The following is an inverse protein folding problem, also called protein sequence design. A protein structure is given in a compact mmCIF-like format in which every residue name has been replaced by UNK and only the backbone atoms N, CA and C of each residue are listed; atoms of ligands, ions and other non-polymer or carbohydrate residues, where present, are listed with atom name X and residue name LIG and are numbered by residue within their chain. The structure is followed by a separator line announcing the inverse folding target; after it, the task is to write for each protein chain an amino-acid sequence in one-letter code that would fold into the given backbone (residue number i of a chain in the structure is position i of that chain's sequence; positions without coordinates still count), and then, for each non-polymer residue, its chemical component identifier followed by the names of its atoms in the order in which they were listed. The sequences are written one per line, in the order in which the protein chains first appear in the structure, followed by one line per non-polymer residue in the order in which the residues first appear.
data_IF_081365548711
#
_entry.id   IF_081365548711
#
_cell.length_a   1.000
_cell.length_b   1.000
_cell.length_c   1.000
_cell.angle_alpha   90.00
_cell.angle_beta   90.00
_cell.angle_gamma   90.00
#
_symmetry.space_group_name_H-M   'P 1'
#
loop_
_entity.id
_entity.type
_entity.pdbx_description
1 polymer ?
#
# COMPACT_ATOMS: atom_id res chain seq x y z
N UNK A 1 -15.89 2.86 -15.99
CA UNK A 1 -15.43 2.44 -14.41
C UNK A 1 -16.41 3.84 -13.69
N UNK A 2 -16.82 3.57 -12.44
CA UNK A 2 -17.34 4.57 -11.66
C UNK A 2 -16.74 5.38 -11.51
N UNK A 3 -16.85 6.78 -11.97
CA UNK A 3 -16.27 8.57 -11.99
C UNK A 3 -16.75 8.79 -10.50
N UNK A 4 -16.58 8.36 -9.31
CA UNK A 4 -16.80 8.98 -7.84
C UNK A 4 -16.72 9.97 -7.51
N UNK A 5 -15.65 10.79 -8.39
CA UNK A 5 -14.85 12.09 -8.07
C UNK A 5 -15.09 13.01 -9.32
N UNK A 6 -16.09 12.64 -10.10
CA UNK A 6 -16.72 13.31 -10.97
C UNK A 6 -16.74 14.86 -10.97
N UNK A 7 -16.40 15.60 -11.62
CA UNK A 7 -16.32 17.25 -11.32
C UNK A 7 -15.85 17.52 -10.03
N UNK A 8 -14.64 17.27 -9.24
CA UNK A 8 -13.30 17.07 -8.61
C UNK A 8 -12.38 17.53 -9.52
N UNK A 9 -11.36 18.77 -9.92
CA UNK A 9 -10.28 19.10 -10.00
C UNK A 9 -9.23 19.32 -9.12
N UNK A 10 -7.78 18.91 -9.89
CA UNK A 10 -6.91 18.67 -9.20
C UNK A 10 -5.46 19.46 -9.80
N UNK A 11 -4.93 20.52 -9.39
CA UNK A 11 -3.56 20.70 -10.05
C UNK A 11 -2.46 19.95 -9.20
N UNK A 12 -1.80 19.51 -9.86
CA UNK A 12 -1.04 18.74 -9.39
C UNK A 12 0.65 19.31 -9.73
N UNK A 13 1.41 19.72 -8.35
CA UNK A 13 2.78 20.29 -8.94
C UNK A 13 3.70 18.81 -9.47
N UNK A 14 4.48 18.95 -10.25
CA UNK A 14 5.73 17.87 -10.56
C UNK A 14 5.89 17.48 -9.58
N UNK A 15 5.96 16.19 -9.18
CA UNK A 15 6.82 15.47 -7.92
C UNK A 15 7.50 14.40 -8.04
N UNK A 16 7.53 13.46 -7.63
CA UNK A 16 8.31 12.44 -7.12
C UNK A 16 6.96 11.12 -6.48
N UNK A 17 7.18 9.64 -6.74
CA UNK A 17 6.24 8.71 -5.94
C UNK A 17 4.90 9.32 -5.53
N UNK A 18 5.08 9.69 -3.88
CA UNK A 18 3.67 9.96 -3.32
C UNK A 18 2.90 10.49 -4.13
N UNK A 19 3.08 11.94 -4.78
CA UNK A 19 2.53 13.02 -5.50
C UNK A 19 1.81 12.27 -5.95
N UNK A 20 2.86 11.94 -7.48
CA UNK A 20 1.90 11.42 -8.50
C UNK A 20 0.87 10.26 -8.51
N UNK A 21 1.59 9.46 -7.13
CA UNK A 21 0.27 8.06 -7.06
C UNK A 21 -0.76 8.57 -6.30
N UNK A 22 -0.70 9.95 -5.49
CA UNK A 22 -2.07 10.57 -4.92
C UNK A 22 -2.78 10.87 -5.89
N UNK A 23 -2.05 11.86 -7.00
CA UNK A 23 -3.20 12.53 -8.45
C UNK A 23 -3.53 11.07 -9.03
N UNK A 24 -2.69 9.84 -9.21
CA UNK A 24 -2.79 8.88 -10.64
C UNK A 24 -4.55 8.30 -9.25
N UNK A 25 -4.58 8.08 -7.98
CA UNK A 25 -5.53 7.48 -7.42
C UNK A 25 -6.76 8.07 -8.05
N UNK A 26 -7.02 9.96 -7.50
CA UNK A 26 -8.33 10.67 -8.00
C UNK A 26 -8.50 10.52 -9.41
N UNK A 27 -7.56 10.73 -10.14
CA UNK A 27 -8.00 10.34 -11.55
C UNK A 27 -8.61 8.86 -12.18
N UNK A 28 -7.89 7.95 -11.50
CA UNK A 28 -8.62 6.52 -11.65
C UNK A 28 -10.07 5.96 -11.33
N UNK A 29 -10.66 7.32 -10.45
CA UNK A 29 -11.87 7.52 -9.82
C UNK A 29 -12.46 8.61 -10.09
N UNK A 30 -12.15 9.24 -11.22
CA UNK A 30 -12.84 10.46 -12.20
C UNK A 30 -12.51 11.74 -11.67
N UNK A 31 -11.76 11.68 -11.22
CA UNK A 31 -11.04 13.48 -11.19
C UNK A 31 -10.31 14.01 -12.37
N UNK A 32 -10.39 15.44 -12.67
CA UNK A 32 -9.66 15.61 -13.68
C UNK A 32 -8.11 16.58 -13.27
N UNK A 33 -7.48 15.52 -13.20
CA UNK A 33 -6.37 16.03 -12.75
C UNK A 33 -5.31 16.94 -14.19
N UNK A 34 -4.58 17.79 -13.41
CA UNK A 34 -3.61 18.46 -14.46
C UNK A 34 -2.13 18.44 -13.88
N UNK A 35 -1.19 17.67 -14.29
CA UNK A 35 0.26 18.06 -14.41
C UNK A 35 0.72 19.11 -14.29
N UNK A 36 1.30 20.03 -13.54
CA UNK A 36 2.54 21.15 -13.76
C UNK A 36 3.45 20.78 -13.76
N UNK A 37 4.57 20.66 -15.02
CA UNK A 37 5.79 20.31 -14.96
C UNK A 37 6.60 20.99 -15.93
N UNK A 38 7.67 21.61 -15.99
CA UNK A 38 8.70 21.86 -17.10
C UNK A 38 8.73 20.66 -18.29
N UNK A 39 9.22 21.71 -19.34
CA UNK A 39 9.24 20.97 -20.99
C UNK A 39 10.53 19.47 -20.97
N UNK A 40 10.67 18.87 -21.24
CA UNK A 40 11.84 17.44 -20.98
C UNK A 40 11.38 16.88 -19.36
N UNK A 41 10.12 16.44 -19.22
CA UNK A 41 10.29 15.84 -17.82
C UNK A 41 11.13 14.67 -17.19
N UNK A 42 11.32 15.60 -16.40
CA UNK A 42 11.81 14.65 -14.89
C UNK A 42 11.23 13.79 -14.23
N UNK A 43 9.61 13.67 -14.64
CA UNK A 43 8.77 13.05 -13.84
C UNK A 43 8.31 11.80 -14.18
N UNK A 44 8.36 10.80 -12.99
CA UNK A 44 7.93 9.29 -13.09
C UNK A 44 6.47 9.19 -13.48
N UNK A 45 6.69 8.80 -15.14
CA UNK A 45 5.99 8.52 -16.13
C UNK A 45 5.23 7.52 -15.81
N UNK A 46 5.10 6.78 -14.81
CA UNK A 46 4.33 5.17 -14.48
C UNK A 46 3.12 5.87 -14.00
N UNK A 47 2.83 7.06 -13.19
CA UNK A 47 1.95 7.44 -13.01
C UNK A 47 0.96 8.38 -13.53
N UNK A 48 1.31 8.52 -14.26
CA UNK A 48 0.67 9.85 -15.23
C UNK A 48 -0.28 9.72 -15.86
N UNK A 49 -1.39 8.02 -15.86
CA UNK A 49 -2.28 7.31 -16.24
C UNK A 49 -3.11 8.60 -16.16
N UNK A 50 -5.04 8.26 -16.89
CA UNK A 50 -5.89 9.75 -16.63
C UNK A 50 -5.55 10.89 -16.16
N UNK A 51 -4.25 11.33 -16.80
CA UNK A 51 -4.12 12.81 -16.14
C UNK A 51 -3.75 13.83 -17.05
N UNK A 52 -4.16 14.86 -17.49
CA UNK A 52 -3.50 15.75 -17.95
C UNK A 52 -2.43 16.67 -17.70
N UNK A 53 -1.18 16.86 -19.10
CA UNK A 53 0.07 18.00 -18.59
C UNK A 53 0.08 18.98 -19.09
N UNK A 54 0.30 20.33 -18.19
CA UNK A 54 0.49 21.27 -18.67
C UNK A 54 1.95 22.00 -18.40
N UNK A 55 2.88 22.58 -19.45
CA UNK A 55 4.20 23.00 -19.50
C UNK A 55 4.08 24.15 -19.28
N UNK A 56 4.52 24.40 -17.53
CA UNK A 56 5.22 25.51 -16.57
C UNK A 56 5.92 25.30 -16.19
N UNK A 57 7.33 26.36 -16.74
CA UNK A 57 8.51 26.69 -15.60
C UNK A 57 8.60 27.33 -14.22
N UNK A 58 8.44 26.82 -13.40
CA UNK A 58 7.50 27.70 -11.78
C UNK A 58 9.03 28.10 -11.22
N UNK A 59 10.17 28.25 -12.03
CA UNK A 59 10.95 29.68 -11.60
C UNK A 59 10.74 30.76 -12.17
N UNK A 60 9.34 30.94 -13.08
CA UNK A 60 8.83 31.95 -14.00
C UNK A 60 7.76 32.77 -13.23
N UNK A 61 7.94 33.98 -12.98
CA UNK A 61 6.95 34.57 -12.27
C UNK A 61 5.46 34.38 -12.95
N UNK A 62 5.57 34.65 -14.20
CA UNK A 62 4.44 34.19 -15.51
C UNK A 62 3.97 33.24 -15.46
N UNK A 63 4.81 32.13 -14.81
CA UNK A 63 4.17 30.69 -14.94
C UNK A 63 3.20 30.34 -13.57
N UNK A 64 4.06 31.17 -12.83
CA UNK A 64 3.93 31.14 -11.29
C UNK A 64 1.94 31.13 -11.17
N UNK A 65 1.76 32.54 -11.88
CA UNK A 65 0.52 33.27 -12.24
C UNK A 65 -0.65 32.81 -12.89
N UNK A 66 0.19 31.64 -13.78
CA UNK A 66 -1.07 30.70 -14.57
C UNK A 66 -1.31 30.19 -13.67
N UNK A 67 -0.41 29.09 -12.73
CA UNK A 67 -0.89 28.40 -11.83
C UNK A 67 -1.86 28.62 -10.46
N UNK A 68 -1.61 29.96 -10.23
CA UNK A 68 -2.87 30.60 -9.35
C UNK A 68 -4.15 30.94 -9.92
N UNK A 69 -3.89 31.08 -11.07
CA UNK A 69 -5.40 30.82 -12.13
C UNK A 69 -5.88 29.80 -12.08
N UNK A 70 -5.12 28.92 -12.24
CA UNK A 70 -6.02 27.18 -12.20
C UNK A 70 -6.18 27.05 -10.66
N UNK A 71 -5.60 27.41 -9.68
CA UNK A 71 -6.04 27.07 -8.48
C UNK A 71 -7.30 28.02 -8.12
N UNK A 72 -7.67 29.10 -8.69
CA UNK A 72 -8.84 29.49 -8.56
C UNK A 72 -10.07 29.32 -8.81
N UNK A 73 -10.36 28.16 -9.82
CA UNK A 73 -11.24 26.71 -10.46
C UNK A 73 -11.04 25.52 -9.69
N UNK A 74 -10.12 25.33 -8.97
CA UNK A 74 -9.84 23.99 -8.77
C UNK A 74 -9.81 23.55 -7.37
N UNK A 75 -10.73 22.42 -6.95
CA UNK A 75 -10.55 21.71 -5.75
C UNK A 75 -9.51 21.42 -5.08
N UNK A 76 -8.29 21.46 -5.59
CA UNK A 76 -7.46 20.71 -4.90
C UNK A 76 -6.48 21.19 -5.52
N UNK A 77 -5.12 21.71 -4.63
CA UNK A 77 -3.45 21.53 -5.22
C UNK A 77 -2.59 20.75 -4.43
N UNK A 78 -2.25 19.91 -4.97
CA UNK A 78 -1.24 19.18 -4.59
C UNK A 78 0.50 19.71 -4.45
N UNK A 79 1.01 19.90 -3.37
CA UNK A 79 2.00 20.47 -3.38
C UNK A 79 3.08 19.18 -2.47
N UNK A 80 4.22 19.15 -2.92
CA UNK A 80 5.41 18.11 -3.47
C UNK A 80 6.52 18.31 -2.48
N UNK A 81 6.47 19.64 -2.40
CA UNK A 81 7.69 20.23 -1.99
C UNK A 81 8.59 20.41 -0.27
N UNK A 82 9.28 20.66 -0.57
CA UNK A 82 9.81 20.78 0.87
C UNK A 82 9.36 22.16 1.68
N UNK A 83 8.92 22.25 2.69
CA UNK A 83 8.50 23.24 3.48
C UNK A 83 8.96 24.70 3.21
N UNK A 84 8.25 25.58 3.32
CA UNK A 84 8.62 26.79 2.72
C UNK A 84 8.59 26.92 1.27
N UNK A 85 8.95 25.73 0.47
CA UNK A 85 8.92 26.31 -1.20
C UNK A 85 7.95 26.95 -1.76
N UNK A 86 6.87 26.59 -1.63
CA UNK A 86 5.47 26.87 -1.86
C UNK A 86 5.27 28.31 -1.66
N UNK A 87 5.84 29.13 -0.46
CA UNK A 87 5.65 29.93 0.45
C UNK A 87 6.87 31.25 -0.48
N UNK A 88 7.85 30.56 -0.82
CA UNK A 88 8.80 31.32 -1.57
C UNK A 88 8.31 31.80 -2.97
N UNK A 89 7.38 30.82 -3.56
CA UNK A 89 6.80 30.77 -5.30
C UNK A 89 5.51 32.15 -5.27
N UNK A 90 4.88 31.90 -3.74
CA UNK A 90 3.69 33.18 -3.80
C UNK A 90 2.39 32.44 -3.81
N UNK A 91 2.12 31.13 -3.44
CA UNK A 91 1.74 30.16 -3.64
C UNK A 91 1.36 29.63 -2.34
N UNK A 92 1.44 30.24 -1.19
CA UNK A 92 1.58 30.09 -0.28
C UNK A 92 -0.18 30.20 0.08
N UNK A 93 -0.41 29.43 1.45
CA UNK A 93 -1.99 28.77 1.37
C UNK A 93 -3.47 30.30 2.06
N UNK A 94 -2.90 31.09 2.78
CA UNK A 94 -3.34 32.16 2.87
C UNK A 94 -3.59 33.02 1.66
N UNK A 95 -2.78 32.96 0.78
CA UNK A 95 -2.47 34.18 -0.52
C UNK A 95 -3.77 33.30 -1.42
N UNK A 96 -2.94 32.06 -1.24
CA UNK A 96 -4.16 31.49 -2.26
C UNK A 96 -6.03 31.05 -2.08
N UNK A 97 -6.10 31.37 -0.51
CA UNK A 97 -7.60 31.33 -0.29
C UNK A 97 -8.28 32.41 -0.13
N UNK A 98 -7.59 33.69 -0.48
CA UNK A 98 -8.10 35.09 -0.97
C UNK A 98 -9.00 35.16 -1.98
N UNK A 99 -8.29 34.44 -2.89
CA UNK A 99 -8.62 34.07 -4.53
C UNK A 99 -9.77 32.66 -4.88
N UNK A 100 -9.80 31.56 -3.43
CA UNK A 100 -10.39 30.57 -3.58
C UNK A 100 -10.54 29.74 -1.68
N UNK A 101 -11.49 30.59 -1.36
CA UNK A 101 -11.76 29.80 0.07
C UNK A 101 -11.97 28.29 0.20
N UNK A 102 -12.32 27.64 -1.37
CA UNK A 102 -12.90 26.62 -1.07
C UNK A 102 -11.74 25.68 -1.34
N UNK A 103 -9.99 25.67 -1.91
CA UNK A 103 -9.34 25.19 -1.91
C UNK A 103 -8.85 24.04 -0.89
N UNK A 104 -8.78 22.59 -1.15
CA UNK A 104 -8.21 22.14 -0.54
C UNK A 104 -6.35 22.06 -0.79
N UNK A 105 -5.67 22.41 0.56
CA UNK A 105 -4.05 22.10 -0.17
C UNK A 105 -3.10 20.95 0.45
N UNK A 106 -3.20 19.88 -0.11
CA UNK A 106 -2.13 18.83 0.24
C UNK A 106 -1.26 19.00 -0.28
N UNK A 107 -0.08 18.67 1.20
CA UNK A 107 1.35 19.13 1.13
C UNK A 107 1.91 18.15 1.73
N UNK A 108 2.19 16.62 0.28
CA UNK A 108 2.72 15.62 0.75
C UNK A 108 4.83 15.44 0.97
N UNK A 109 5.10 15.49 2.21
CA UNK A 109 6.53 15.71 2.57
C UNK A 109 6.86 14.55 3.40
N UNK A 110 8.22 14.35 3.39
CA UNK A 110 9.09 13.13 4.01
C UNK A 110 8.49 13.08 5.82
N UNK A 111 8.78 14.53 6.56
CA UNK A 111 8.81 14.55 7.90
C UNK A 111 7.64 15.58 8.47
N UNK A 112 6.71 16.34 7.40
CA UNK A 112 5.77 17.10 7.78
C UNK A 112 6.22 18.58 7.29
N UNK A 113 4.86 19.54 7.40
CA UNK A 113 5.58 20.70 7.61
C UNK A 113 6.54 22.13 8.65
N UNK A 114 5.98 20.99 9.86
CA UNK A 114 6.76 21.48 11.10
C UNK A 114 7.61 20.67 11.38
N UNK A 115 8.51 20.57 12.68
CA UNK A 115 9.93 19.79 13.37
C UNK A 115 10.94 19.87 12.87
N UNK A 116 11.09 19.35 13.55
CA UNK A 116 13.36 19.51 14.03
C UNK A 116 13.91 19.06 12.00
N UNK A 117 12.91 18.00 11.69
CA UNK A 117 13.93 17.25 10.45
C UNK A 117 12.87 18.25 9.43
N UNK A 118 12.57 18.79 9.20
CA UNK A 118 10.95 19.39 8.41
C UNK A 118 11.80 19.91 6.68
N UNK A 119 12.92 20.62 7.55
CA UNK A 119 13.74 20.82 6.11
C UNK A 119 14.57 19.95 5.65
N UNK A 120 15.13 18.94 6.52
CA UNK A 120 15.82 17.46 6.16
C UNK A 120 15.62 16.70 4.56
N UNK A 121 16.99 16.51 4.19
CA UNK A 121 16.05 15.45 2.95
C UNK A 121 15.87 13.83 3.40
N UNK A 122 15.41 13.18 2.55
CA UNK A 122 15.25 11.98 2.77
C UNK A 122 14.02 11.06 1.64
N UNK A 123 14.56 9.72 1.61
CA UNK A 123 13.89 9.06 0.63
C UNK A 123 12.92 8.22 1.68
N UNK A 124 11.88 7.14 0.94
CA UNK A 124 11.13 6.17 1.39
C UNK A 124 11.73 5.59 3.05
N UNK A 125 13.13 4.80 2.62
CA UNK A 125 13.46 4.14 3.45
C UNK A 125 13.77 5.08 4.91
N UNK A 126 14.40 6.40 4.85
CA UNK A 126 14.22 7.47 5.76
C UNK A 126 13.28 7.23 7.14
N UNK A 127 12.12 7.46 6.24
CA UNK A 127 10.41 7.69 6.59
C UNK A 127 10.11 6.60 7.33
N UNK A 128 10.38 5.55 6.66
CA UNK A 128 9.69 3.96 6.99
C UNK A 128 10.92 3.65 8.38
N UNK A 129 12.35 3.87 8.50
CA UNK A 129 12.99 3.99 9.07
C UNK A 129 12.72 4.50 10.84
N UNK A 130 11.98 5.84 10.52
CA UNK A 130 11.93 7.05 11.30
C UNK A 130 10.15 6.66 11.90
N UNK A 131 9.66 6.03 11.86
CA UNK A 131 8.33 5.35 11.85
C UNK A 131 8.15 4.28 12.74
N UNK A 132 9.33 3.37 13.27
CA UNK A 132 9.55 2.36 14.05
C UNK A 132 9.09 1.38 13.10
N UNK A 133 8.56 0.95 12.03
CA UNK A 133 8.01 0.26 11.29
C UNK A 133 9.37 -0.43 10.67
N UNK A 134 10.44 0.37 9.91
CA UNK A 134 11.75 -0.67 9.57
C UNK A 134 12.16 -1.80 10.12
N UNK A 135 12.28 -1.99 11.81
CA UNK A 135 12.73 -3.35 12.45
C UNK A 135 11.76 -4.03 11.75
N UNK A 136 10.46 -4.22 12.10
CA UNK A 136 9.33 -5.69 11.23
C UNK A 136 9.88 -6.13 9.87
N UNK A 137 10.49 -5.45 9.15
CA UNK A 137 10.85 -6.12 8.00
C UNK A 137 12.50 -6.80 8.16
N UNK A 138 12.61 -7.13 8.93
CA UNK A 138 14.22 -8.10 9.56
C UNK A 138 14.14 -9.51 9.21
N UNK A 139 14.86 -10.25 8.63
CA UNK A 139 14.80 -11.92 8.70
C UNK A 139 15.65 -12.56 10.01
N UNK A 140 16.09 -13.63 9.99
CA UNK A 140 15.80 -14.90 10.80
C UNK A 140 17.11 -14.69 11.93
N UNK A 141 17.90 -13.50 11.34
CA UNK A 141 18.94 -13.18 12.33
C UNK A 141 18.56 -11.33 12.76
N UNK A 142 19.73 -11.23 13.36
CA UNK A 142 19.67 -9.22 13.46
C UNK A 142 20.69 -9.12 12.27
N UNK A 143 19.91 -9.22 11.21
CA UNK A 143 20.22 -9.50 9.52
C UNK A 143 20.14 -7.45 9.43
N UNK A 144 20.64 -6.91 8.91
CA UNK A 144 19.93 -5.70 8.09
C UNK A 144 18.74 -5.71 7.71
N UNK A 145 17.64 -4.68 8.09
CA UNK A 145 16.49 -5.08 7.65
C UNK A 145 16.11 -4.43 6.22
N UNK A 146 15.62 -4.86 5.40
CA UNK A 146 14.91 -4.81 3.86
C UNK A 146 14.06 -3.28 3.60
N UNK A 147 14.41 -2.31 2.79
CA UNK A 147 13.03 -1.81 2.83
C UNK A 147 12.17 -2.68 2.02
N UNK A 148 10.31 -2.50 2.57
CA UNK A 148 9.48 -3.09 1.40
C UNK A 148 9.45 -2.02 0.19
N UNK A 149 10.73 -1.85 -0.42
CA UNK A 149 10.68 -1.37 -1.72
C UNK A 149 10.38 0.34 -1.36
N UNK A 150 9.47 0.91 -1.76
CA UNK A 150 8.80 2.27 -1.76
C UNK A 150 7.46 2.09 -1.43
N UNK A 151 6.82 0.88 -0.85
CA UNK A 151 5.41 0.62 -1.14
C UNK A 151 4.44 1.53 0.40
N UNK A 152 5.35 1.36 1.57
CA UNK A 152 5.04 1.25 2.88
C UNK A 152 4.87 2.98 3.24
N UNK A 153 6.23 4.02 2.82
CA UNK A 153 5.71 5.37 3.39
C UNK A 153 5.30 6.16 2.40
N UNK A 154 6.09 6.23 1.07
CA UNK A 154 5.84 6.79 -0.60
C UNK A 154 4.53 6.68 -0.82
N UNK A 155 3.86 5.24 -0.45
CA UNK A 155 2.73 4.68 -1.10
C UNK A 155 1.72 4.61 -0.36
N UNK A 156 1.89 3.89 0.83
CA UNK A 156 0.56 3.81 1.90
C UNK A 156 0.68 5.06 2.96
N UNK A 157 1.50 5.17 3.51
CA UNK A 157 1.94 5.81 4.45
C UNK A 157 1.96 7.65 3.81
N UNK A 158 2.15 7.98 2.73
CA UNK A 158 2.17 9.21 1.64
C UNK A 158 1.08 9.16 1.04
N UNK A 159 1.03 8.80 -0.44
CA UNK A 159 -0.22 9.40 -1.32
C UNK A 159 -1.22 8.30 -1.00
N UNK A 160 -1.33 7.32 -0.68
CA UNK A 160 -2.68 6.77 0.38
C UNK A 160 -3.67 7.56 0.66
N UNK A 161 -2.79 7.81 2.19
CA UNK A 161 -3.26 8.66 3.51
C UNK A 161 -3.41 9.89 2.79
N UNK A 162 -2.73 10.40 1.89
CA UNK A 162 -3.03 12.15 1.21
C UNK A 162 -4.20 11.63 0.45
N UNK A 163 -4.75 10.59 -0.39
CA UNK A 163 -5.87 10.74 -1.54
C UNK A 163 -7.00 10.43 -0.47
N UNK A 164 -6.96 9.68 0.71
CA UNK A 164 -7.95 9.70 1.80
C UNK A 164 -8.50 10.80 2.58
N UNK A 165 -7.48 11.65 2.92
CA UNK A 165 -7.64 13.06 2.85
C UNK A 165 -8.16 13.85 2.36
N UNK A 166 -8.01 13.90 1.36
CA UNK A 166 -8.58 14.59 0.26
C UNK A 166 -9.89 14.48 0.33
N UNK A 167 -9.83 13.11 -0.11
CA UNK A 167 -11.60 13.39 -0.23
C UNK A 167 -12.23 13.26 1.35
N UNK A 168 -11.97 13.26 2.16
CA UNK A 168 -12.38 13.59 3.39
C UNK A 168 -12.75 14.85 3.75
N UNK A 169 -11.91 16.20 3.28
CA UNK A 169 -11.81 17.28 3.25
C UNK A 169 -12.69 17.81 2.29
N UNK A 170 -12.72 17.02 1.00
CA UNK A 170 -13.82 17.04 -0.03
C UNK A 170 -15.34 17.26 1.00
N UNK A 171 -15.40 15.42 1.40
CA UNK A 171 -16.60 15.65 2.07
C UNK A 171 -17.40 16.49 3.49
N UNK A 172 -15.97 17.10 3.85
CA UNK A 172 -15.86 17.88 4.74
C UNK A 172 -16.54 19.08 4.46
N UNK A 173 -15.88 19.72 3.10
CA UNK A 173 -16.47 21.04 2.61
C UNK A 173 -17.99 21.07 1.87
N UNK A 174 -18.58 20.06 2.43
CA UNK A 174 -20.16 20.24 1.81
C UNK A 174 -20.43 20.76 3.08
N UNK A 175 -20.44 20.31 4.68
CA UNK A 175 -20.90 20.59 5.56
C UNK A 175 -20.26 21.83 5.95
N UNK A 176 -19.41 22.10 5.97
CA UNK A 176 -18.33 23.44 6.43
C UNK A 176 -18.79 24.86 6.07
N UNK A 177 -19.78 25.05 4.98
CA UNK A 177 -19.92 26.29 4.14
C UNK A 177 -18.68 26.26 3.52
N UNK A 178 -18.68 25.23 2.39
CA UNK A 178 -17.53 25.18 1.61
C UNK A 178 -16.01 25.81 1.48
N UNK A 179 -15.72 25.72 2.85
CA UNK A 179 -14.24 25.97 2.78
C UNK A 179 -13.47 24.79 3.25
N UNK A 180 -12.18 25.25 2.15
CA UNK A 180 -11.19 24.40 2.02
C UNK A 180 -10.14 23.66 3.55
N UNK A 181 -8.62 23.56 3.12
CA UNK A 181 -7.83 23.30 4.44
C UNK A 181 -6.87 23.11 3.99
N UNK A 182 -5.66 22.81 5.11
CA UNK A 182 -4.37 22.59 4.53
C UNK A 182 -4.47 21.02 4.88
N UNK A 183 -3.71 19.89 4.32
CA UNK A 183 -3.56 19.27 4.50
C UNK A 183 -1.74 18.83 5.17
N UNK A 184 -1.71 18.39 6.48
CA UNK A 184 -0.28 18.56 6.06
C UNK A 184 0.57 16.28 6.62
N UNK A 185 0.39 16.39 5.38
CA UNK A 185 0.67 14.66 4.96
C UNK A 185 2.39 14.32 5.20
N UNK A 186 2.38 13.68 6.22
CA UNK A 186 3.78 13.37 6.38
C UNK A 186 4.16 11.91 6.19
N UNK A 187 4.77 11.58 5.57
CA UNK A 187 5.51 10.01 4.88
C UNK A 187 5.77 9.42 6.23
N UNK A 188 6.18 9.58 7.18
CA UNK A 188 6.90 9.28 8.32
C UNK A 188 5.43 8.92 9.57
N UNK A 189 4.96 10.09 9.56
CA UNK A 189 3.55 10.10 10.76
C UNK A 189 2.27 9.31 9.81
N UNK A 190 2.34 9.19 8.82
CA UNK A 190 1.56 8.47 7.69
C UNK A 190 1.79 7.12 7.66
N UNK A 191 2.87 6.71 8.01
CA UNK A 191 3.76 5.24 8.06
C UNK A 191 3.12 4.41 9.71
N UNK A 192 3.51 5.57 10.41
CA UNK A 192 3.58 5.13 11.65
C UNK A 192 2.08 5.10 12.62
N UNK A 193 0.96 5.82 11.70
CA UNK A 193 -0.44 5.61 11.74
C UNK A 193 -0.82 4.62 10.88
N UNK A 194 -0.84 4.02 10.07
CA UNK A 194 -0.57 2.77 9.48
C UNK A 194 -0.31 1.45 10.32
N UNK A 195 1.14 2.16 10.76
CA UNK A 195 1.20 1.00 11.85
C UNK A 195 0.58 0.62 13.65
N UNK A 196 -0.87 1.12 13.38
CA UNK A 196 -1.32 1.81 14.55
C UNK A 196 -1.91 0.04 15.00
N UNK A 197 -2.08 -1.16 13.95
CA UNK A 197 -2.15 -2.05 14.54
C UNK A 197 -1.20 -3.05 15.32
N UNK A 198 0.36 -2.88 15.24
CA UNK A 198 1.57 -3.38 15.43
C UNK A 198 2.08 -2.59 16.68
N UNK A 199 1.63 -1.00 16.79
CA UNK A 199 2.08 -0.23 18.46
C UNK A 199 1.22 -0.31 18.79
N UNK A 200 0.09 -1.43 19.10
CA UNK A 200 -0.62 -1.42 20.46
C UNK A 200 -0.57 -2.76 21.18
N UNK A 201 0.68 -3.27 20.64
CA UNK A 201 0.57 -4.88 21.46
C UNK A 201 1.62 -4.53 22.61
N UNK A 202 1.62 -5.16 23.61
CA UNK A 202 2.21 -4.98 24.58
C UNK A 202 3.75 -5.20 24.95
N UNK A 203 3.59 -6.48 24.17
CA UNK A 203 5.15 -7.18 23.35
C UNK A 203 5.35 -6.71 21.79
N UNK A 204 5.96 -6.24 21.41
CA UNK A 204 6.25 -5.64 20.38
C UNK A 204 7.39 -6.91 20.00
N UNK A 205 8.37 -7.14 20.80
CA UNK A 205 9.52 -8.36 20.15
C UNK A 205 8.99 -9.65 19.66
N UNK A 206 8.20 -10.49 19.97
CA UNK A 206 7.66 -11.39 20.71
C UNK A 206 6.53 -11.62 19.24
N UNK A 207 6.03 -10.08 18.75
CA UNK A 207 5.25 -10.70 17.31
C UNK A 207 6.42 -10.04 16.15
N UNK A 208 7.17 -9.35 16.33
CA UNK A 208 7.28 -8.59 15.01
C UNK A 208 9.10 -8.96 14.93
N UNK A 209 10.05 -8.88 15.99
CA UNK A 209 11.02 -8.89 15.79
C UNK A 209 12.16 -9.74 16.45
N UNK A 210 11.72 -10.66 17.58
CA UNK A 210 12.41 -11.71 17.89
C UNK A 210 12.17 -12.91 17.19
N UNK A 211 13.10 -13.62 17.15
CA UNK A 211 13.71 -15.25 16.35
C UNK A 211 12.26 -15.80 16.28
N UNK A 212 11.48 -16.38 15.00
CA UNK A 212 10.07 -16.76 15.29
C UNK A 212 8.94 -16.13 15.54
N UNK A 213 9.15 -14.74 15.90
CA UNK A 213 8.45 -13.95 15.96
C UNK A 213 7.01 -14.18 15.00
N UNK A 214 5.69 -13.67 15.33
CA UNK A 214 4.49 -14.61 14.82
C UNK A 214 4.38 -13.75 12.95
N UNK A 215 4.43 -12.51 13.26
CA UNK A 215 4.71 -11.59 11.93
C UNK A 215 6.29 -11.70 10.89
N UNK A 216 6.64 -12.26 11.55
CA UNK A 216 8.18 -12.40 10.68
C UNK A 216 7.86 -13.23 9.63
N UNK A 217 8.62 -12.77 8.66
CA UNK A 217 8.58 -13.90 7.75
C UNK A 217 9.56 -15.39 7.90
N UNK A 218 10.17 -15.26 9.02
CA UNK A 218 10.74 -16.35 9.55
C UNK A 218 9.76 -17.60 10.91
N UNK A 219 8.71 -17.09 10.60
CA UNK A 219 7.76 -17.73 11.96
C UNK A 219 6.89 -19.49 11.37
N UNK A 220 7.76 -20.21 11.89
CA UNK A 220 6.97 -21.34 11.30
C UNK A 220 6.27 -21.92 12.40
N UNK A 221 5.91 -21.22 13.74
CA UNK A 221 5.08 -21.71 14.68
C UNK A 221 4.92 -20.51 15.21
N UNK A 222 3.21 -20.25 15.25
CA UNK A 222 2.65 -18.84 16.18
C UNK A 222 3.14 -19.08 18.08
N UNK A 223 3.33 -18.17 18.82
CA UNK A 223 3.18 -18.26 20.18
C UNK A 223 2.85 -17.25 20.56
N UNK A 224 1.93 -17.33 21.87
CA UNK A 224 1.91 -16.41 22.88
C UNK A 224 2.65 -16.57 23.93
N UNK A 225 3.51 -15.00 24.02
CA UNK A 225 4.18 -15.35 24.90
C UNK A 225 3.79 -15.58 26.45
N UNK A 226 4.20 -15.61 27.70
CA UNK A 226 3.54 -16.43 29.17
C UNK A 226 2.40 -15.06 28.85
N UNK A 227 0.99 -15.87 28.84
CA UNK A 227 0.13 -15.30 29.61
C UNK A 227 0.02 -15.45 30.93
N UNK A 228 -0.06 -14.99 31.88
CA UNK A 228 0.02 -15.50 33.40
C UNK A 228 -0.59 -16.88 33.38
N UNK A 229 -0.29 -17.74 34.24
CA UNK A 229 -0.39 -19.19 34.12
C UNK A 229 -2.18 -19.71 34.43
N UNK A 230 -2.87 -18.48 34.23
CA UNK A 230 -4.49 -18.66 34.54
C UNK A 230 -5.02 -18.92 33.06
N UNK A 231 -4.62 -18.60 32.17
CA UNK A 231 -4.99 -19.24 30.94
C UNK A 231 -4.11 -19.73 30.08
N UNK A 232 -4.28 -20.99 30.37
CA UNK A 232 -3.64 -21.99 29.67
C UNK A 232 -4.70 -22.17 28.65
N UNK A 233 -4.60 -22.09 27.42
CA UNK A 233 -5.06 -22.06 26.73
C UNK A 233 -4.60 -23.51 26.06
N UNK A 234 -5.20 -24.72 26.16
CA UNK A 234 -4.92 -26.05 25.45
C UNK A 234 -4.32 -25.65 24.04
N UNK A 235 -5.01 -24.71 23.42
CA UNK A 235 -4.07 -24.32 21.94
C UNK A 235 -3.89 -23.29 21.70
N UNK A 236 -2.80 -23.27 22.34
CA UNK A 236 -1.46 -22.07 21.97
C UNK A 236 -1.29 -22.07 20.87
N UNK A 237 -1.72 -21.09 19.93
CA UNK A 237 -1.85 -21.47 18.23
C UNK A 237 -0.79 -21.96 17.64
N UNK A 238 -0.79 -23.32 17.04
CA UNK A 238 0.25 -24.01 16.34
C UNK A 238 -0.01 -23.33 14.94
N UNK A 239 0.44 -21.97 14.63
CA UNK A 239 0.43 -21.62 13.19
C UNK A 239 1.52 -21.07 12.28
N UNK A 240 1.49 -22.15 11.08
CA UNK A 240 2.86 -21.51 10.29
C UNK A 240 2.21 -19.96 9.73
N UNK A 241 3.28 -19.39 9.36
CA UNK A 241 3.41 -17.58 8.55
C UNK A 241 4.54 -17.36 7.86
N UNK A 242 4.90 -18.44 6.56
CA UNK A 242 6.00 -17.84 6.19
C UNK A 242 6.14 -18.43 4.64
N UNK A 243 7.41 -18.21 3.97
CA UNK A 243 7.39 -18.84 2.45
C UNK A 243 8.26 -20.06 2.50
N UNK A 244 7.93 -20.83 1.84
CA UNK A 244 8.68 -22.35 1.47
C UNK A 244 9.06 -22.06 -0.02
N UNK A 245 10.61 -22.21 -0.18
CA UNK A 245 11.40 -22.80 -1.30
C UNK A 245 10.84 -24.18 -2.10
N UNK A 246 10.20 -24.49 -3.34
CA UNK A 246 9.33 -25.42 -3.81
C UNK A 246 10.88 -25.92 -4.79
N UNK A 247 10.85 -27.32 -5.02
CA UNK A 247 11.61 -28.56 -5.94
C UNK A 247 12.76 -27.40 -7.42
N UNK A 248 11.52 -26.53 -8.24
CA UNK A 248 11.90 -25.63 -9.02
C UNK A 248 12.52 -24.34 -8.86
N UNK A 249 12.73 -24.25 -7.15
CA UNK A 249 13.19 -22.85 -7.21
C UNK A 249 12.38 -21.27 -6.90
N UNK A 250 11.23 -21.80 -7.17
CA UNK A 250 10.56 -20.56 -6.72
C UNK A 250 9.34 -21.19 -5.26
N UNK A 251 8.54 -20.72 -4.45
CA UNK A 251 8.22 -20.02 -3.88
C UNK A 251 6.95 -20.31 -3.26
N UNK A 252 6.12 -20.90 -2.32
CA UNK A 252 4.77 -20.72 -1.89
C UNK A 252 4.76 -19.88 -0.72
N UNK A 253 3.17 -19.38 -0.55
CA UNK A 253 3.63 -18.57 0.87
C UNK A 253 2.27 -19.56 1.26
N UNK A 254 2.86 -19.79 3.06
CA UNK A 254 1.84 -20.39 3.28
C UNK A 254 1.31 -19.39 5.23
N UNK A 255 0.28 -19.30 5.39
CA UNK A 255 -0.11 -18.85 6.27
C UNK A 255 -1.65 -19.45 7.30
N UNK A 256 -2.10 -19.74 7.11
CA UNK A 256 -2.18 -20.81 8.18
C UNK A 256 -2.65 -20.23 9.54
N UNK A 257 -3.14 -19.32 9.85
CA UNK A 257 -3.56 -18.51 11.19
C UNK A 257 -4.75 -19.52 12.14
N UNK A 258 -5.87 -20.26 11.08
CA UNK A 258 -6.97 -20.60 12.44
C UNK A 258 -6.57 -22.25 12.57
N UNK A 259 -6.77 -23.05 13.28
CA UNK A 259 -6.59 -24.42 13.29
C UNK A 259 -7.13 -25.44 12.95
N UNK A 260 -8.18 -25.56 12.01
CA UNK A 260 -8.69 -26.33 11.04
C UNK A 260 -7.94 -25.87 9.49
N UNK A 261 -7.51 -24.96 9.47
CA UNK A 261 -6.06 -24.48 8.39
C UNK A 261 -5.09 -25.22 8.28
N UNK A 262 -4.58 -25.36 9.47
CA UNK A 262 -3.02 -25.74 9.74
C UNK A 262 -3.48 -27.42 9.73
N UNK A 263 -4.47 -27.89 10.02
CA UNK A 263 -4.83 -29.28 10.00
C UNK A 263 -5.14 -29.55 8.63
N UNK A 264 -5.42 -28.94 7.78
CA UNK A 264 -6.19 -28.98 7.03
C UNK A 264 -4.65 -29.73 5.57
N UNK A 265 -4.34 -28.29 5.93
CA UNK A 265 -2.75 -28.39 5.13
C UNK A 265 -2.11 -29.51 5.48
N UNK A 266 -1.89 -30.21 7.34
CA UNK A 266 -0.80 -31.23 7.47
C UNK A 266 -1.29 -32.56 6.84
N UNK A 267 -2.54 -32.65 6.57
CA UNK A 267 -3.47 -33.46 6.00
C UNK A 267 -3.21 -33.67 4.38
N UNK A 268 -2.89 -32.78 3.84
CA UNK A 268 -2.89 -32.64 2.46
C UNK A 268 -1.82 -32.67 2.06
N UNK A 269 -0.63 -32.27 2.86
CA UNK A 269 1.17 -32.49 2.86
C UNK A 269 1.11 -33.80 3.25
N UNK A 270 0.18 -34.91 3.78
CA UNK A 270 0.55 -35.99 4.33
C UNK A 270 2.21 -36.41 5.81
N UNK A 271 1.57 -34.91 6.33
CA UNK A 271 2.61 -34.07 7.64
C UNK A 271 1.93 -34.86 8.95
N UNK A 272 2.43 -35.49 9.57
CA UNK A 272 1.84 -35.71 10.98
C UNK A 272 2.57 -34.91 11.92
N UNK A 273 1.59 -33.99 12.84
CA UNK A 273 1.58 -32.60 13.31
C UNK A 273 1.63 -32.39 14.33
N UNK A 274 1.08 -33.55 15.33
CA UNK A 274 0.89 -33.04 17.32
C UNK A 274 2.29 -33.00 17.16
N UNK A 275 3.30 -33.51 17.60
CA UNK A 275 4.81 -33.42 18.19
C UNK A 275 5.38 -32.21 17.74
N UNK A 276 5.37 -31.95 15.99
CA UNK A 276 5.91 -31.02 15.70
C UNK A 276 6.33 -29.97 15.35
N UNK A 277 4.53 -29.37 16.42
CA UNK A 277 4.80 -28.18 17.00
C UNK A 277 6.01 -27.96 18.51
N UNK A 278 5.66 -28.66 18.72
CA UNK A 278 6.91 -28.38 20.37
C UNK A 278 8.27 -28.06 19.80
N UNK A 279 9.03 -28.17 18.91
CA UNK A 279 9.63 -27.90 18.26
C UNK A 279 9.86 -26.75 16.83
N UNK A 280 9.93 -25.41 16.62
CA UNK A 280 10.24 -24.49 15.51
C UNK A 280 11.19 -25.07 14.69
N UNK A 281 12.71 -25.92 14.49
CA UNK A 281 13.32 -25.98 14.08
C UNK A 281 13.05 -27.41 13.13
N UNK A 282 12.32 -28.73 13.84
CA UNK A 282 11.78 -29.32 13.75
C UNK A 282 10.73 -29.52 12.54
N UNK A 283 9.66 -28.69 13.00
CA UNK A 283 8.45 -28.21 12.06
C UNK A 283 8.82 -27.37 10.45
N UNK A 284 9.90 -26.17 10.89
CA UNK A 284 10.76 -25.87 9.90
C UNK A 284 11.16 -26.77 8.55
N UNK A 285 12.22 -27.65 9.41
CA UNK A 285 12.38 -28.92 8.49
C UNK A 285 12.05 -29.50 7.99
N UNK A 286 10.90 -30.13 8.36
CA UNK A 286 9.61 -30.99 8.07
C UNK A 286 9.40 -30.72 6.48
N UNK A 287 8.60 -29.01 7.14
CA UNK A 287 8.02 -28.33 5.72
C UNK A 287 8.85 -27.72 4.71
N UNK A 288 10.13 -27.41 5.36
CA UNK A 288 11.13 -27.07 4.00
C UNK A 288 11.46 -28.57 3.28
N UNK A 289 11.48 -29.59 3.99
CA UNK A 289 11.39 -30.36 3.16
C UNK A 289 10.38 -31.27 2.30
N UNK A 290 9.52 -31.07 2.46
CA UNK A 290 7.94 -31.43 2.19
C UNK A 290 8.02 -30.69 0.96
N UNK A 291 7.66 -29.49 0.99
CA UNK A 291 7.95 -28.25 -0.06
C UNK A 291 8.48 -28.59 -1.07
N UNK A 292 10.32 -28.76 -0.96
CA UNK A 292 10.92 -29.55 -2.33
C UNK A 292 10.37 -30.58 -2.81
N UNK A 293 9.63 -31.18 -2.62
CA UNK A 293 9.31 -32.36 -3.18
C UNK A 293 8.48 -32.77 -4.58
N UNK A 294 7.96 -31.04 -4.82
CA UNK A 294 7.22 -30.55 -5.99
C UNK A 294 7.44 -28.95 -6.20
N UNK A 295 7.40 -28.95 -7.59
CA UNK A 295 7.27 -27.63 -8.40
C UNK A 295 5.96 -26.69 -7.54
N UNK A 296 6.55 -25.39 -7.62
CA UNK A 296 5.19 -24.33 -7.42
C UNK A 296 3.84 -24.89 -7.83
N UNK A 297 3.98 -24.73 -8.80
CA UNK A 297 2.45 -25.17 -10.07
C UNK A 297 2.08 -26.50 -9.64
N UNK A 298 3.11 -27.34 -9.37
CA UNK A 298 2.41 -28.59 -8.83
C UNK A 298 1.29 -28.82 -7.65
N UNK A 299 2.73 -28.13 -7.05
CA UNK A 299 1.67 -27.50 -5.40
C UNK A 299 0.42 -26.57 -4.97
N UNK A 300 0.29 -26.04 -5.88
CA UNK A 300 -0.49 -24.96 -6.42
C UNK A 300 -2.03 -26.13 -7.08
N UNK A 301 -1.82 -26.75 -7.67
CA UNK A 301 -2.68 -27.97 -7.95
C UNK A 301 -3.21 -28.51 -6.89
N UNK A 302 -2.26 -29.12 -6.31
CA UNK A 302 -2.51 -30.19 -4.89
C UNK A 302 -3.40 -28.92 -3.53
N UNK A 303 -2.96 -27.64 -3.63
CA UNK A 303 -3.84 -26.95 -2.55
C UNK A 303 -5.11 -25.95 -3.48
N UNK A 304 -4.97 -26.36 -4.80
CA UNK A 304 -6.79 -25.47 -5.48
C UNK A 304 -7.64 -26.17 -4.54
N UNK A 305 -8.41 -25.48 -4.35
CA UNK A 305 -10.03 -25.26 -3.57
C UNK A 305 -9.96 -25.94 -2.00
N UNK A 306 -8.71 -25.81 -1.49
CA UNK A 306 -8.87 -26.63 -0.05
C UNK A 306 -8.18 -25.30 0.57
N UNK A 307 -8.97 -25.48 1.88
CA UNK A 307 -9.17 -24.51 2.82
C UNK A 307 -7.69 -24.70 3.92
N UNK A 308 -6.35 -24.56 3.15
CA UNK A 308 -5.17 -24.54 3.91
C UNK A 308 -4.30 -23.13 3.61
N UNK A 309 -5.15 -21.95 3.54
CA UNK A 309 -3.88 -20.80 3.29
C UNK A 309 -2.98 -20.96 2.94
N UNK A 310 -2.60 -21.66 1.58
CA UNK A 310 -1.24 -21.82 0.42
C UNK A 310 -1.49 -21.67 -0.59
N UNK A 311 -0.75 -20.25 -1.22
CA UNK A 311 -0.49 -19.85 -2.71
C UNK A 311 0.77 -19.98 -3.04
N UNK A 312 0.44 -19.89 -4.71
CA UNK A 312 1.53 -19.53 -4.97
C UNK A 312 2.20 -18.29 -4.85
N UNK A 313 3.90 -17.59 -4.85
CA UNK A 313 4.73 -16.60 -4.81
C UNK A 313 4.52 -16.47 -6.37
N UNK A 314 3.80 -15.34 -6.67
CA UNK A 314 3.83 -15.37 -8.15
C UNK A 314 4.76 -13.77 -8.02
N UNK A 315 5.72 -13.96 -9.57
CA UNK A 315 6.33 -13.03 -10.35
C UNK A 315 5.58 -11.96 -11.01
N UNK A 316 5.78 -10.43 -11.47
CA UNK A 316 5.20 -9.45 -11.69
C UNK A 316 4.69 -10.07 -13.39
N UNK A 317 5.25 -10.90 -13.84
CA UNK A 317 5.28 -11.19 -15.24
C UNK A 317 4.13 -12.47 -15.12
N UNK A 318 3.89 -13.13 -14.39
CA UNK A 318 2.52 -14.20 -14.56
C UNK A 318 1.02 -13.51 -13.49
N UNK A 319 1.16 -12.48 -12.87
CA UNK A 319 0.12 -11.96 -12.10
C UNK A 319 -1.23 -12.08 -12.94
N UNK A 320 -1.19 -11.46 -14.05
CA UNK A 320 -2.02 -11.11 -15.19
C UNK A 320 -2.21 -12.42 -16.29
N UNK A 321 -2.13 -13.67 -16.06
CA UNK A 321 -2.10 -15.04 -16.05
C UNK A 321 -2.73 -15.97 -15.64
N UNK A 322 -2.88 -15.60 -13.88
CA UNK A 322 -3.03 -16.49 -13.11
C UNK A 322 -4.69 -16.47 -12.98
N UNK A 323 -5.18 -17.72 -12.90
CA UNK A 323 -6.85 -17.83 -12.98
C UNK A 323 -7.45 -16.52 -11.92
N UNK A 324 -7.19 -16.44 -10.76
CA UNK A 324 -8.20 -15.90 -10.04
C UNK A 324 -8.08 -14.12 -10.84
N UNK A 325 -6.99 -13.88 -11.11
CA UNK A 325 -6.36 -12.73 -11.66
C UNK A 325 -7.55 -12.29 -12.88
N UNK A 326 -7.22 -13.46 -13.61
CA UNK A 326 -7.99 -13.48 -15.07
C UNK A 326 -9.65 -13.19 -14.84
N UNK A 327 -10.29 -14.36 -13.68
CA UNK A 327 -11.20 -14.10 -13.43
C UNK A 327 -11.95 -13.03 -13.00
N UNK A 328 -10.90 -12.31 -12.05
CA UNK A 328 -11.04 -10.78 -11.54
C UNK A 328 -11.03 -9.83 -12.97
N UNK A 329 -10.01 -10.07 -13.95
CA UNK A 329 -9.95 -9.30 -14.46
C UNK A 329 -8.77 -8.01 -14.42
N UNK A 330 -8.35 -8.36 -12.85
CA UNK A 330 -7.43 -7.55 -11.81
C UNK A 330 -6.23 -6.74 -12.91
N UNK A 331 -5.69 -7.30 -14.02
CA UNK A 331 -4.33 -6.73 -14.66
C UNK A 331 -5.03 -6.36 -16.20
N UNK A 332 -4.45 -5.45 -17.04
CA UNK A 332 -4.50 -5.51 -18.51
C UNK A 332 -2.53 -5.29 -18.75
N UNK A 333 -2.35 -5.39 -20.07
CA UNK A 333 -1.41 -4.97 -20.35
C UNK A 333 -0.92 -3.54 -20.83
N UNK A 334 -0.10 -3.05 -21.14
CA UNK A 334 0.51 -1.36 -21.03
C UNK A 334 1.64 -1.43 -21.90
N UNK A 335 1.12 -1.65 -23.39
CA UNK A 335 1.82 -1.22 -24.60
C UNK A 335 2.93 -0.20 -24.04
N UNK A 336 2.68 1.32 -23.51
CA UNK A 336 3.38 2.28 -22.48
C UNK A 336 4.72 1.74 -21.99
N UNK A 337 4.33 0.47 -21.52
CA UNK A 337 5.54 -0.32 -20.67
C UNK A 337 6.09 -1.73 -21.57
N UNK A 338 6.10 -1.16 -22.22
CA UNK A 338 6.40 -3.35 -23.07
C UNK A 338 5.44 -3.84 -22.60
N UNK A 339 4.23 -4.39 -22.62
CA UNK A 339 3.50 -4.99 -22.80
C UNK A 339 3.32 -5.72 -21.52
N UNK A 340 3.86 -4.91 -19.96
CA UNK A 340 3.95 -5.77 -18.96
C UNK A 340 2.18 -5.19 -17.90
N UNK A 341 2.22 -6.14 -17.23
CA UNK A 341 1.12 -5.61 -16.51
C UNK A 341 0.73 -4.95 -15.64
N UNK A 342 -0.31 -4.03 -15.82
CA UNK A 342 -0.46 -2.86 -14.63
C UNK A 342 -1.63 -3.47 -14.01
N UNK A 343 -2.04 -3.25 -12.64
CA UNK A 343 -3.03 -3.40 -11.98
C UNK A 343 -4.10 -2.40 -12.37
N UNK A 344 -5.54 -2.68 -12.52
CA UNK A 344 -6.78 -1.97 -12.81
C UNK A 344 -6.68 -0.75 -11.19
N UNK A 345 -7.82 -0.06 -11.10
CA UNK A 345 -8.05 0.43 -10.06
C UNK A 345 -8.81 -0.38 -9.00
N UNK A 346 -8.72 0.18 -7.55
CA UNK A 346 -8.96 -0.40 -6.19
C UNK A 346 -9.25 0.44 -5.29
N UNK A 347 -10.74 0.29 -4.75
CA UNK A 347 -11.16 -0.77 -4.70
C UNK A 347 -12.55 -1.02 -5.86
N UNK A 348 -13.02 -1.89 -6.56
CA UNK A 348 -13.94 -1.53 -7.43
C UNK A 348 -15.25 -1.51 -7.05
N UNK A 349 -15.74 -0.43 -7.64
CA UNK A 349 -17.30 -0.05 -7.34
C UNK A 349 -18.57 -1.17 -8.47
N UNK A 350 -19.18 -0.99 -7.16
CA UNK A 350 -20.60 -1.79 -8.03
C UNK A 350 -21.84 -1.15 -7.37
N UNK A 351 -22.10 -0.54 -8.32
CA UNK A 351 -23.86 -0.38 -8.62
C UNK A 351 -24.82 -0.97 -8.45
N UNK A 352 -26.00 -0.78 -7.76
CA UNK A 352 -26.85 -1.49 -8.05
C UNK A 352 -27.58 -1.98 -9.11
N UNK A 353 -27.09 -1.32 -10.23
CA UNK A 353 -27.68 -1.73 -11.68
C UNK A 353 -26.82 -3.10 -12.15
N UNK A 354 -25.56 -2.45 -11.59
CA UNK A 354 -24.55 -3.97 -11.82
C UNK A 354 -24.60 -5.30 -10.90
N UNK A 355 -24.90 -4.98 -9.96
CA UNK A 355 -25.32 -6.04 -8.90
C UNK A 355 -26.50 -6.99 -9.39
N UNK A 356 -27.67 -6.31 -9.58
CA UNK A 356 -29.04 -6.46 -9.97
C UNK A 356 -28.90 -7.32 -11.57
N UNK A 357 -27.95 -6.87 -12.59
CA UNK A 357 -28.04 -7.18 -14.15
C UNK A 357 -26.68 -8.78 -13.62
N UNK A 358 -25.87 -8.73 -12.41
CA UNK A 358 -25.09 -9.84 -12.38
C UNK A 358 -25.92 -11.13 -11.61
N UNK A 359 -26.75 -10.84 -10.54
CA UNK A 359 -28.18 -11.62 -9.96
C UNK A 359 -28.93 -12.32 -10.88
N UNK A 360 -29.48 -11.61 -12.25
CA UNK A 360 -30.24 -12.40 -12.87
C UNK A 360 -29.32 -12.94 -13.52
N UNK A 361 -27.90 -12.60 -14.27
CA UNK A 361 -27.55 -13.58 -14.77
C UNK A 361 -27.40 -15.33 -14.18
N UNK A 362 -26.81 -15.14 -12.91
CA UNK A 362 -27.00 -16.20 -11.73
C UNK A 362 -27.62 -17.29 -11.86
N UNK A 363 -29.01 -16.64 -12.08
CA UNK A 363 -30.37 -17.27 -11.78
C UNK A 363 -30.98 -18.08 -13.04
N UNK A 364 -30.21 -17.96 -13.82
CA UNK A 364 -30.28 -19.10 -15.52
C UNK A 364 -29.27 -19.97 -15.44
#
# INVERSE_FOLDING_TARGET
MARLLNGIKVVELAGLAPVPHCGMMLADFGADVTVIDKKHPVVEQRMNRGKTMKEFDLRKPEDIKKVRELCKTSDVLLDPYRPGTLEKMGLDPLSLWNDNKGLIICRISGYGQTGRMKDEAGHDINYVAMSGMMPTFAGREASRPWPPVNMLADFAGGGLSAAFGIVSAIHARHHNGGKGCVLDCSMTEGTAYLASFVQHYYDQSHLFTDKYAAFTGECPIYRYGKVKEEVAIENAWKNVFRTYKTKDGKFMAVGPLEPKFHQNMFEVLGVDGDDLFSDPELITKELEETFLQKTRDEWSKVFEGKDCCVTPVLDIHEVGTYGQHVDRQNFTKSDKFGGTWIAKPSPRVQTMEELTATATRSKL
#
